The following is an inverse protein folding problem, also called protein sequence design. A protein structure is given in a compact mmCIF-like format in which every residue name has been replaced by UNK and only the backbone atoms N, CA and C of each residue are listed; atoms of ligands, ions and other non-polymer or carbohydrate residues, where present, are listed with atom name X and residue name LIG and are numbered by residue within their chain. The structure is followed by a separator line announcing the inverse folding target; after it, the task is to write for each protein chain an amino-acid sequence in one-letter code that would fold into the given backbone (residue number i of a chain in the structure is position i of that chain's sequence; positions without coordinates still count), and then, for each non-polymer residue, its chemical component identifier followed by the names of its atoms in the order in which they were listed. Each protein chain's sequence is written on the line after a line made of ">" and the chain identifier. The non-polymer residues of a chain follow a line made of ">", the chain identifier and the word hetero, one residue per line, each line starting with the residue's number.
data_IF_878628894503
#
_entry.id   IF_878628894503
#
_cell.length_a   1.000
_cell.length_b   1.000
_cell.length_c   1.000
_cell.angle_alpha   90.00
_cell.angle_beta   90.00
_cell.angle_gamma   90.00
#
_symmetry.space_group_name_H-M   'P 1'
#
loop_
_entity.id
_entity.type
_entity.pdbx_description
1 polymer ?
#
# COMPACT_ATOMS: atom_id res chain seq x y z
N UNK A 1 11.42 2.35 -16.31
CA UNK A 1 11.28 2.58 -14.63
C UNK A 1 12.14 4.18 -13.99
N UNK A 2 11.27 5.08 -14.09
CA UNK A 2 12.04 6.15 -13.28
C UNK A 2 11.53 6.09 -12.11
N UNK A 3 12.58 6.62 -11.25
CA UNK A 3 12.60 6.96 -9.42
C UNK A 3 12.93 7.95 -9.54
N UNK A 4 12.19 8.61 -8.55
CA UNK A 4 12.33 10.12 -8.30
C UNK A 4 13.01 10.03 -6.57
N UNK A 5 14.29 9.92 -6.42
CA UNK A 5 14.90 10.16 -4.83
C UNK A 5 14.47 11.74 -4.86
N UNK A 6 14.09 12.11 -3.86
CA UNK A 6 14.40 13.43 -2.91
C UNK A 6 14.44 12.82 -1.34
N UNK A 7 15.14 13.26 -1.06
CA UNK A 7 15.83 13.89 0.46
C UNK A 7 15.25 14.70 0.71
N UNK A 8 14.54 15.32 1.82
CA UNK A 8 14.48 16.45 2.31
C UNK A 8 13.74 16.52 3.64
N UNK A 9 15.40 17.06 3.89
CA UNK A 9 15.67 16.98 5.55
C UNK A 9 15.85 18.01 5.47
N UNK A 10 14.74 18.77 6.94
CA UNK A 10 14.69 20.00 7.64
C UNK A 10 13.55 21.53 7.21
N UNK A 11 12.37 20.54 7.63
CA UNK A 11 11.31 21.82 7.86
C UNK A 11 10.37 21.50 8.98
N UNK A 12 9.92 22.05 9.67
CA UNK A 12 8.73 22.09 11.00
C UNK A 12 7.73 22.69 10.42
N UNK A 13 6.84 22.42 10.20
CA UNK A 13 6.56 20.98 11.19
C UNK A 13 6.52 19.96 9.35
N UNK A 14 6.71 18.76 9.88
CA UNK A 14 7.33 17.68 8.52
C UNK A 14 6.27 17.19 8.23
N UNK A 15 5.17 17.32 8.50
CA UNK A 15 3.98 16.20 8.21
C UNK A 15 2.94 16.84 7.27
N UNK A 16 3.41 18.10 7.38
CA UNK A 16 2.36 18.56 6.12
C UNK A 16 2.05 18.07 4.72
N UNK A 17 1.01 18.18 3.79
CA UNK A 17 0.77 17.94 2.46
C UNK A 17 1.21 19.87 1.83
N UNK A 18 2.43 19.51 1.39
CA UNK A 18 2.91 20.75 0.49
C UNK A 18 2.88 20.30 -0.95
N UNK A 19 2.74 21.72 -1.56
CA UNK A 19 2.95 21.67 -2.75
C UNK A 19 4.06 20.64 -3.36
N UNK A 20 4.81 20.47 -3.30
CA UNK A 20 5.86 18.97 -3.66
C UNK A 20 5.03 18.02 -3.39
N UNK A 21 3.75 17.75 -2.53
CA UNK A 21 2.98 16.55 -1.86
C UNK A 21 1.86 16.76 -3.45
N UNK A 22 1.39 18.08 -3.46
CA UNK A 22 0.26 18.01 -4.68
C UNK A 22 1.10 17.66 -5.89
N UNK A 23 2.35 18.24 -6.21
CA UNK A 23 2.42 17.78 -7.86
C UNK A 23 3.19 16.45 -7.90
N UNK A 24 3.34 15.64 -6.71
CA UNK A 24 3.05 14.05 -7.19
C UNK A 24 1.96 13.52 -7.26
N UNK A 25 1.08 14.11 -6.43
CA UNK A 25 -0.40 13.13 -6.78
C UNK A 25 -0.73 14.09 -7.97
N UNK A 26 -0.62 15.15 -8.67
CA UNK A 26 -0.82 15.81 -9.83
C UNK A 26 -0.26 14.96 -11.21
N UNK A 27 1.49 14.33 -10.89
CA UNK A 27 1.75 13.96 -11.80
C UNK A 27 1.08 12.25 -11.80
N UNK A 28 0.88 11.21 -10.36
CA UNK A 28 0.10 10.38 -10.79
C UNK A 28 -1.29 10.17 -10.93
N UNK A 29 -1.77 11.26 -11.03
CA UNK A 29 -3.47 11.07 -11.45
C UNK A 29 -3.25 11.24 -12.71
N UNK A 30 -2.36 12.03 -13.44
CA UNK A 30 -2.40 12.13 -14.99
C UNK A 30 -1.49 10.69 -15.61
N UNK A 31 -0.74 9.51 -14.66
CA UNK A 31 -0.45 8.77 -14.97
C UNK A 31 -0.30 7.51 -14.27
N UNK A 32 -1.43 6.61 -14.66
CA UNK A 32 -2.23 6.34 -13.39
C UNK A 32 -1.50 4.83 -13.58
N UNK A 33 -0.41 4.76 -14.06
CA UNK A 33 0.57 3.03 -14.12
C UNK A 33 1.88 3.35 -13.76
N UNK A 34 1.85 4.94 -13.36
CA UNK A 34 3.50 5.51 -12.31
C UNK A 34 3.15 5.24 -11.44
N UNK A 35 3.47 4.03 -10.47
CA UNK A 35 4.00 3.93 -8.68
C UNK A 35 5.16 4.84 -8.48
N UNK A 36 4.48 5.68 -7.25
CA UNK A 36 6.21 7.12 -6.84
C UNK A 36 6.17 6.00 -5.14
N UNK A 37 7.96 6.46 -5.14
CA UNK A 37 7.77 5.97 -3.69
C UNK A 37 8.66 6.80 -3.03
N UNK A 38 8.92 7.46 -1.65
CA UNK A 38 9.36 8.29 -0.45
C UNK A 38 9.93 7.61 0.39
N UNK A 39 10.92 8.03 0.98
CA UNK A 39 11.77 7.59 2.59
C UNK A 39 10.72 8.47 3.06
N UNK A 40 10.26 7.86 3.87
CA UNK A 40 9.81 8.79 5.40
C UNK A 40 10.60 8.99 5.54
N UNK A 41 11.33 9.40 5.97
CA UNK A 41 12.57 10.24 6.85
C UNK A 41 13.44 9.24 7.77
N UNK A 42 14.18 10.43 8.47
CA UNK A 42 14.88 9.88 9.55
C UNK A 42 15.13 10.52 10.60
N UNK A 43 13.87 11.68 11.12
CA UNK A 43 13.76 12.02 12.22
C UNK A 43 12.84 11.09 13.23
N UNK A 44 12.90 9.89 12.97
CA UNK A 44 12.50 9.30 13.76
C UNK A 44 12.86 9.13 15.45
N UNK A 45 12.58 8.07 15.83
CA UNK A 45 10.62 7.46 16.15
C UNK A 45 9.49 8.34 16.43
N UNK A 46 9.87 9.75 16.58
CA UNK A 46 8.83 10.38 16.97
C UNK A 46 7.52 10.60 15.99
N UNK A 47 6.24 10.98 16.70
CA UNK A 47 5.30 10.83 16.14
C UNK A 47 5.17 12.17 14.75
N UNK A 48 4.85 12.58 14.15
CA UNK A 48 4.36 13.61 12.83
C UNK A 48 5.64 13.86 12.59
N UNK A 49 6.92 13.10 12.00
CA UNK A 49 8.19 13.11 12.18
C UNK A 49 8.43 12.67 10.49
N UNK A 50 6.96 12.46 9.83
CA UNK A 50 7.55 11.65 8.48
C UNK A 50 7.06 13.42 7.32
N UNK A 51 8.15 12.96 6.82
CA UNK A 51 8.36 14.31 5.97
C UNK A 51 7.48 14.85 4.09
N UNK A 52 7.12 15.76 3.53
CA UNK A 52 7.12 15.81 2.36
C UNK A 52 7.99 15.79 1.51
N UNK A 53 7.97 15.10 0.34
CA UNK A 53 7.02 14.60 -0.58
C UNK A 53 5.78 13.42 -0.42
N UNK A 54 6.41 12.54 1.18
CA UNK A 54 6.27 11.45 1.38
C UNK A 54 4.58 11.38 1.86
N UNK A 55 3.92 12.75 2.67
CA UNK A 55 3.12 12.64 2.35
C UNK A 55 2.06 13.15 1.68
N UNK A 56 2.49 12.84 0.59
CA UNK A 56 1.35 12.54 -1.01
C UNK A 56 0.19 11.46 -0.54
N UNK A 57 -0.85 11.84 -1.43
CA UNK A 57 -1.81 10.55 -1.06
C UNK A 57 -1.91 9.41 -1.41
N UNK A 58 -1.54 9.47 -3.12
CA UNK A 58 -1.15 8.38 -4.04
C UNK A 58 0.19 7.87 -3.98
N UNK A 59 1.34 8.35 -3.51
CA UNK A 59 2.87 7.69 -3.39
C UNK A 59 2.35 6.77 -2.37
N UNK A 60 3.59 6.03 -2.26
CA UNK A 60 4.26 4.88 -1.08
C UNK A 60 5.40 5.42 -0.56
N UNK A 61 4.85 5.94 0.89
CA UNK A 61 5.82 5.98 1.91
C UNK A 61 6.47 4.84 2.61
N UNK A 62 7.72 5.14 2.95
CA UNK A 62 8.15 3.83 3.11
C UNK A 62 9.10 4.42 4.14
N UNK A 63 9.08 2.94 5.56
CA UNK A 63 9.75 3.11 6.78
C UNK A 63 10.44 2.05 6.60
N UNK A 64 11.86 2.56 7.36
CA UNK A 64 12.58 1.44 7.72
C UNK A 64 13.01 0.58 9.13
N UNK A 65 13.54 -0.61 8.49
CA UNK A 65 13.68 -1.58 9.37
C UNK A 65 15.07 -2.05 9.41
N UNK A 66 15.22 -3.11 10.50
CA UNK A 66 16.50 -3.39 10.90
C UNK A 66 16.57 -4.38 9.66
N UNK A 67 17.85 -5.36 9.64
CA UNK A 67 17.70 -6.81 8.25
C UNK A 67 18.20 -8.10 9.03
N UNK A 68 17.85 -8.78 8.37
CA UNK A 68 18.11 -10.58 8.59
C UNK A 68 16.84 -11.06 9.39
N UNK A 69 17.36 -11.82 10.43
CA UNK A 69 16.81 -11.90 11.62
C UNK A 69 16.07 -11.16 12.61
N UNK A 70 16.62 -9.74 12.86
CA UNK A 70 15.86 -8.71 13.65
C UNK A 70 15.02 -7.84 12.34
N UNK A 71 14.09 -8.39 10.87
CA UNK A 71 14.05 -7.38 10.33
C UNK A 71 12.71 -7.18 10.35
N UNK A 72 12.02 -7.94 11.71
CA UNK A 72 10.60 -7.41 12.05
C UNK A 72 10.77 -6.55 13.23
N UNK A 73 11.61 -5.47 13.38
CA UNK A 73 11.73 -4.49 14.86
C UNK A 73 12.13 -3.13 13.47
N UNK A 74 11.72 -1.75 13.80
CA UNK A 74 12.04 -0.50 13.25
C UNK A 74 13.67 -0.36 13.34
N UNK A 75 14.17 0.47 12.38
CA UNK A 75 14.80 1.25 12.69
C UNK A 75 14.64 2.54 13.73
N UNK A 76 15.81 2.82 14.45
CA UNK A 76 15.36 4.01 15.71
C UNK A 76 15.30 5.06 14.97
N UNK A 77 15.34 5.66 13.65
CA UNK A 77 15.98 7.07 13.28
C UNK A 77 14.36 6.81 11.82
N UNK A 78 13.65 5.75 11.58
CA UNK A 78 12.65 6.02 10.90
C UNK A 78 11.77 6.95 11.68
N UNK A 79 11.50 7.75 10.40
CA UNK A 79 9.88 8.41 10.75
C UNK A 79 8.80 7.83 10.74
N UNK A 80 8.11 8.63 11.55
CA UNK A 80 6.55 8.18 11.86
C UNK A 80 5.41 9.15 11.14
N UNK A 81 4.30 8.70 11.22
CA UNK A 81 3.19 9.44 11.08
C UNK A 81 2.50 10.12 12.21
N UNK A 82 1.42 10.32 12.33
CA UNK A 82 0.51 10.40 10.86
C UNK A 82 0.69 11.84 9.91
N UNK A 83 0.30 11.90 9.26
CA UNK A 83 0.33 13.15 8.67
C UNK A 83 -0.31 14.33 9.16
N UNK A 84 -0.02 15.47 8.75
CA UNK A 84 -1.02 16.50 9.35
C UNK A 84 -2.63 16.46 9.35
N UNK A 85 -3.21 15.82 8.87
CA UNK A 85 -5.28 15.54 8.45
C UNK A 85 -5.12 14.42 8.69
N UNK A 86 -3.70 13.54 9.40
CA UNK A 86 -3.94 12.07 10.33
C UNK A 86 -4.09 10.86 9.40
N UNK A 87 -3.71 11.12 8.14
CA UNK A 87 -3.40 9.47 7.21
C UNK A 87 -2.27 9.07 7.87
N UNK A 88 -2.28 7.57 7.67
CA UNK A 88 -1.60 6.47 7.88
C UNK A 88 -0.31 6.92 7.18
N UNK A 89 1.41 7.27 7.23
CA UNK A 89 2.55 7.06 7.03
C UNK A 89 3.07 6.58 8.07
N UNK A 90 4.19 5.75 7.33
CA UNK A 90 4.29 5.20 6.01
C UNK A 90 3.14 4.53 6.23
N UNK A 91 3.05 3.82 4.69
CA UNK A 91 2.00 2.88 4.58
C UNK A 91 3.00 1.50 4.78
N UNK A 92 4.16 1.26 4.14
CA UNK A 92 4.79 0.19 4.49
C UNK A 92 6.41 0.43 4.99
N UNK A 93 6.91 -1.04 5.71
CA UNK A 93 8.41 -0.82 6.04
C UNK A 93 9.33 -1.86 5.03
N UNK A 94 10.67 -1.50 4.79
CA UNK A 94 11.65 -2.57 4.10
C UNK A 94 12.64 -2.18 4.67
N UNK A 95 13.42 -3.51 4.78
CA UNK A 95 15.25 -2.97 5.48
C UNK A 95 15.78 -2.07 4.73
N UNK A 96 15.95 -1.30 5.80
CA UNK A 96 17.14 0.04 5.59
C UNK A 96 18.04 0.76 6.21
N UNK A 97 18.61 -0.39 7.24
CA UNK A 97 19.77 -0.24 8.43
C UNK A 97 20.68 -1.23 7.75
N UNK A 98 22.02 -0.76 7.30
CA UNK A 98 23.21 -1.50 7.19
C UNK A 98 22.83 -2.44 5.96
N UNK A 99 22.30 -1.37 4.39
CA UNK A 99 22.28 -1.54 3.55
C UNK A 99 23.32 -2.09 2.52
N UNK A 100 23.81 -2.77 1.93
CA UNK A 100 25.22 -2.45 1.36
C UNK A 100 25.03 -2.56 -0.25
N UNK A 101 25.84 -1.72 -0.42
CA UNK A 101 24.91 -1.13 -2.44
C UNK A 101 26.57 -0.58 -2.75
N UNK A 102 26.63 -0.41 -4.18
CA UNK A 102 27.90 -0.29 -4.87
C UNK A 102 28.52 1.05 -4.06
N UNK A 103 29.53 1.66 -3.77
CA UNK A 103 30.09 2.69 -3.39
C UNK A 103 30.57 3.45 -4.88
N UNK A 104 30.01 4.32 -5.15
CA UNK A 104 30.62 5.59 -5.72
C UNK A 104 31.81 6.63 -5.48
N UNK A 105 33.03 6.95 -6.74
CA UNK A 105 34.06 6.95 -5.68
C UNK A 105 34.33 8.35 -6.33
N UNK A 106 33.29 8.93 -7.07
CA UNK A 106 32.82 10.23 -7.79
C UNK A 106 34.43 10.16 -8.84
N UNK A 107 34.41 9.00 -9.43
CA UNK A 107 35.25 9.11 -10.82
C UNK A 107 34.95 8.24 -11.97
N UNK A 108 34.42 8.94 -13.00
CA UNK A 108 33.26 8.25 -13.88
C UNK A 108 33.82 7.46 -14.83
N UNK A 109 35.88 7.52 -14.81
CA UNK A 109 36.14 6.80 -15.44
C UNK A 109 36.91 5.32 -14.88
N UNK A 110 36.92 4.99 -13.25
CA UNK A 110 37.22 4.15 -12.63
C UNK A 110 35.98 2.90 -13.03
N UNK A 111 36.91 1.32 -12.89
CA UNK A 111 36.17 0.55 -12.61
C UNK A 111 35.90 -0.12 -11.48
N UNK A 112 35.23 0.88 -10.35
CA UNK A 112 35.69 0.59 -8.79
C UNK A 112 33.98 -0.73 -8.59
N UNK A 113 34.78 -1.31 -8.01
CA UNK A 113 33.87 -2.42 -7.92
C UNK A 113 33.47 -2.69 -6.02
N UNK A 114 33.84 -1.29 -5.54
CA UNK A 114 33.58 -1.21 -4.17
C UNK A 114 33.02 -1.23 -3.47
N UNK A 115 32.26 -1.64 -2.51
CA UNK A 115 30.91 -1.09 -1.93
C UNK A 115 30.82 -0.28 -0.54
N UNK A 116 29.47 -0.16 -0.17
CA UNK A 116 29.59 0.47 1.17
C UNK A 116 28.38 0.24 1.74
N UNK A 117 28.41 0.16 3.31
CA UNK A 117 26.98 0.15 4.14
C UNK A 117 26.66 1.43 4.63
N UNK A 118 25.02 1.16 4.71
CA UNK A 118 24.71 2.86 4.24
C UNK A 118 23.09 2.64 5.68
N UNK A 119 22.78 3.33 6.06
CA UNK A 119 21.56 3.47 6.89
C UNK A 119 20.29 4.32 6.80
N UNK A 120 19.06 4.44 6.37
CA UNK A 120 18.29 4.97 6.31
C UNK A 120 17.11 4.65 5.71
N UNK A 121 16.08 5.21 5.87
CA UNK A 121 14.71 5.26 4.80
C UNK A 121 14.91 5.61 3.61
N UNK A 122 16.35 6.05 3.24
CA UNK A 122 16.43 6.38 1.76
C UNK A 122 17.14 4.95 1.21
N UNK A 123 17.46 3.94 1.93
CA UNK A 123 17.97 2.64 1.53
C UNK A 123 16.68 1.68 1.34
N UNK A 124 15.99 2.20 2.53
CA UNK A 124 14.15 1.42 2.15
C UNK A 124 13.34 1.36 0.98
N UNK A 125 13.38 2.65 0.87
CA UNK A 125 12.59 3.35 -0.16
C UNK A 125 12.82 2.46 -1.67
N UNK A 126 14.33 2.43 -2.16
CA UNK A 126 14.51 1.61 -3.67
C UNK A 126 14.26 0.27 -3.26
N UNK A 127 14.52 -0.25 -2.02
CA UNK A 127 14.19 -1.53 -1.90
C UNK A 127 12.63 -1.35 -1.90
N UNK A 128 11.42 -0.96 -1.46
CA UNK A 128 10.63 -1.00 -2.17
C UNK A 128 9.79 -1.03 -3.44
N UNK A 129 10.98 0.16 -4.10
CA UNK A 129 10.41 -0.20 -5.36
C UNK A 129 10.64 -1.40 -6.28
N UNK A 130 11.98 -1.98 -5.97
CA UNK A 130 12.20 -3.08 -6.55
C UNK A 130 11.50 -4.40 -6.23
N UNK A 131 11.11 -4.39 -4.57
CA UNK A 131 10.16 -4.92 -4.62
C UNK A 131 8.35 -4.97 -5.68
N UNK A 132 8.51 -3.81 -5.67
CA UNK A 132 7.36 -3.48 -6.65
C UNK A 132 7.17 -3.81 -8.29
N UNK A 133 8.92 -3.69 -8.58
CA UNK A 133 9.06 -4.27 -9.84
C UNK A 133 8.72 -5.47 -10.11
N UNK A 134 8.85 -6.56 -9.22
CA UNK A 134 8.92 -7.79 -9.14
C UNK A 134 6.93 -8.27 -9.23
N UNK A 135 6.64 -7.23 -8.29
CA UNK A 135 5.09 -7.26 -8.52
C UNK A 135 4.15 -6.66 -9.92
N UNK A 136 5.26 -5.80 -10.62
CA UNK A 136 4.56 -5.37 -11.87
C UNK A 136 5.07 -6.57 -12.52
N UNK A 137 6.44 -7.48 -13.09
CA UNK A 137 6.39 -8.20 -13.66
C UNK A 137 5.80 -9.48 -13.34
N UNK A 138 5.00 -9.82 -11.97
CA UNK A 138 4.32 -11.11 -11.67
C UNK A 138 3.32 -10.74 -12.68
N UNK A 139 2.26 -9.59 -12.65
CA UNK A 139 1.27 -9.27 -13.76
C UNK A 139 1.57 -9.19 -15.21
N UNK A 140 2.35 -8.64 -15.29
CA UNK A 140 3.15 -8.45 -17.07
C UNK A 140 3.45 -9.60 -17.59
N UNK A 141 4.09 -10.39 -16.87
CA UNK A 141 4.71 -11.57 -17.22
C UNK A 141 3.55 -12.81 -17.31
N UNK A 142 2.23 -12.74 -16.84
CA UNK A 142 1.02 -13.64 -16.63
C UNK A 142 0.96 -14.51 -15.84
N UNK A 143 1.78 -14.16 -14.95
CA UNK A 143 1.62 -15.23 -13.53
C UNK A 143 0.50 -15.29 -13.00
N UNK A 144 -0.46 -13.60 -13.18
CA UNK A 144 -1.50 -14.10 -12.18
C UNK A 144 -2.71 -14.35 -13.52
N UNK A 145 -3.91 -15.08 -13.33
CA UNK A 145 -4.42 -16.01 -12.06
C UNK A 145 -3.43 -17.16 -12.00
N UNK A 146 -2.79 -17.52 -12.80
CA UNK A 146 -2.41 -19.22 -12.61
C UNK A 146 -1.41 -19.54 -11.67
N UNK A 147 -0.61 -18.48 -11.20
CA UNK A 147 0.89 -18.37 -10.54
C UNK A 147 1.91 -19.05 -11.27
N UNK A 148 1.67 -19.09 -12.96
CA UNK A 148 2.89 -19.57 -13.75
C UNK A 148 2.89 -18.75 -14.89
N UNK A 149 4.40 -18.03 -15.45
CA UNK A 149 4.05 -17.16 -16.89
C UNK A 149 3.41 -17.61 -17.23
N UNK A 150 2.46 -17.28 -18.55
CA UNK A 150 1.42 -17.28 -19.35
C UNK A 150 1.07 -15.67 -20.31
N UNK A 151 1.57 -15.87 -21.38
CA UNK A 151 1.80 -14.52 -22.48
C UNK A 151 0.32 -14.26 -22.50
N UNK A 152 -1.02 -15.02 -22.72
CA UNK A 152 -2.23 -14.09 -22.70
C UNK A 152 -2.80 -14.04 -21.22
N UNK A 153 -2.33 -14.05 -20.16
CA UNK A 153 -2.53 -13.63 -18.92
C UNK A 153 -2.32 -12.18 -18.62
N UNK A 154 -1.02 -12.53 -19.33
CA UNK A 154 -0.15 -10.88 -19.15
C UNK A 154 -1.19 -9.32 -19.43
N UNK A 155 -0.88 -8.60 -18.24
CA UNK A 155 -1.33 -6.97 -18.54
C UNK A 155 -0.59 -6.20 -17.53
N UNK A 156 -0.44 -5.00 -18.17
CA UNK A 156 -0.10 -3.65 -17.60
C UNK A 156 -0.26 -2.88 -16.34
N UNK A 157 -0.08 -3.36 -15.22
CA UNK A 157 -1.27 -3.26 -13.97
C UNK A 157 -0.93 -1.43 -13.41
N UNK A 158 -2.29 -0.87 -13.11
CA UNK A 158 -1.94 0.21 -12.37
C UNK A 158 -1.43 0.68 -10.97
N UNK A 159 -0.50 1.72 -11.17
CA UNK A 159 -0.46 2.42 -9.67
C UNK A 159 -1.12 1.62 -8.11
N UNK A 160 -2.39 2.27 -8.75
CA UNK A 160 -3.60 1.52 -7.55
C UNK A 160 -3.72 -0.11 -7.33
N UNK A 161 -3.21 -0.70 -8.43
CA UNK A 161 -3.21 -1.99 -8.46
C UNK A 161 -1.73 -2.86 -7.31
N UNK A 162 -0.35 -1.84 -8.20
CA UNK A 162 0.67 -2.23 -7.44
C UNK A 162 1.03 -2.23 -5.75
N UNK A 163 0.35 -0.95 -5.83
CA UNK A 163 0.46 -0.39 -4.00
C UNK A 163 -0.73 -1.27 -3.50
N UNK A 164 -2.03 -1.51 -3.82
CA UNK A 164 -2.86 -2.28 -3.09
C UNK A 164 -2.29 -4.05 -2.49
N UNK A 165 -1.20 -4.56 -4.23
CA UNK A 165 -0.55 -5.94 -3.53
C UNK A 165 0.70 -5.48 -2.66
N UNK A 166 1.29 -4.59 -2.69
CA UNK A 166 2.87 -4.11 -2.50
C UNK A 166 2.02 -4.27 -0.62
N UNK A 167 0.92 -3.48 -0.30
CA UNK A 167 0.27 -3.41 1.04
C UNK A 167 -0.60 -4.83 1.10
N UNK A 168 -1.37 -5.12 0.67
CA UNK A 168 -1.57 -6.18 1.32
C UNK A 168 -0.50 -7.61 1.15
N UNK A 169 0.51 -7.42 0.74
CA UNK A 169 1.50 -8.15 1.07
C UNK A 169 2.40 -8.30 2.88
N UNK A 170 1.90 -7.14 2.99
CA UNK A 170 2.77 -6.24 4.67
C UNK A 170 2.16 -7.65 5.57
N UNK A 171 3.55 -7.86 6.04
CA UNK A 171 3.25 -8.73 7.86
C UNK A 171 3.43 -7.84 8.42
N UNK A 172 2.36 -7.72 9.75
CA UNK A 172 2.42 -6.73 11.16
C UNK A 172 3.96 -7.14 11.90
N UNK A 173 4.88 -6.37 11.98
CA UNK A 173 5.86 -6.69 12.75
C UNK A 173 5.25 -6.85 14.30
N UNK A 174 6.29 -7.50 15.04
CA UNK A 174 6.29 -7.42 16.40
C UNK A 174 6.43 -6.82 17.25
N UNK A 175 7.12 -5.01 17.35
CA UNK A 175 7.47 -4.21 17.78
C UNK A 175 7.41 -2.85 16.70
N UNK A 176 6.51 -1.94 16.48
CA UNK A 176 5.45 -1.83 17.70
C UNK A 176 4.27 -2.60 16.98
N UNK A 177 3.51 -3.48 18.07
CA UNK A 177 2.77 -4.30 17.31
C UNK A 177 1.30 -3.56 17.00
N UNK A 178 1.50 -3.04 16.51
CA UNK A 178 0.15 -1.79 16.17
C UNK A 178 0.29 -1.71 14.22
N UNK A 179 -0.99 -2.73 13.94
CA UNK A 179 -0.92 -2.23 12.70
C UNK A 179 -2.48 -2.34 12.22
N UNK A 180 -3.03 -1.32 11.30
CA UNK A 180 -2.17 -0.28 10.31
C UNK A 180 -1.70 0.72 12.16
N UNK A 181 -0.55 1.50 11.58
CA UNK A 181 0.00 2.23 12.56
C UNK A 181 0.92 3.05 12.02
N UNK A 182 1.31 4.19 12.71
CA UNK A 182 1.85 5.70 12.12
C UNK A 182 3.51 4.92 12.06
N UNK A 183 3.73 4.23 12.61
CA UNK A 183 5.32 3.56 12.40
C UNK A 183 5.56 2.80 11.28
N UNK A 184 4.79 1.86 11.40
CA UNK A 184 5.48 0.38 10.37
C UNK A 184 3.67 0.51 9.59
N UNK A 185 3.05 1.11 9.07
CA UNK A 185 2.10 1.47 8.33
C UNK A 185 1.51 0.26 8.43
N UNK A 186 0.88 -0.26 7.07
CA UNK A 186 0.32 -2.13 7.53
C UNK A 186 1.35 -3.29 7.48
N UNK A 187 2.73 -2.79 8.06
CA UNK A 187 3.70 -3.62 8.44
C UNK A 187 5.13 -3.68 6.88
N UNK A 188 5.69 -4.79 7.14
CA UNK A 188 6.74 -5.38 6.72
C UNK A 188 6.70 -5.31 5.07
N UNK A 189 6.82 -5.51 4.48
CA UNK A 189 6.85 -5.82 3.30
C UNK A 189 7.27 -7.60 3.02
N UNK A 190 6.71 -8.32 2.60
CA UNK A 190 6.39 -9.76 2.09
C UNK A 190 5.86 -10.28 1.25
N UNK A 191 6.29 -10.14 0.11
CA UNK A 191 5.64 -10.55 -1.06
C UNK A 191 5.07 -12.07 -1.76
N UNK A 192 5.47 -12.84 -0.90
CA UNK A 192 5.25 -14.45 -0.43
C UNK A 192 3.70 -14.21 0.19
N UNK A 193 3.40 -13.49 1.10
CA UNK A 193 2.06 -13.26 1.48
C UNK A 193 0.77 -12.59 0.45
N UNK A 194 1.49 -12.10 -0.76
CA UNK A 194 0.37 -11.63 -1.65
C UNK A 194 0.39 -12.98 -2.87
N UNK A 195 1.47 -12.81 -3.46
CA UNK A 195 1.80 -13.40 -4.79
C UNK A 195 1.13 -14.79 -4.86
N UNK A 196 0.53 -15.26 -5.32
CA UNK A 196 0.18 -16.92 -5.77
C UNK A 196 0.98 -17.55 -6.60
N UNK A 197 1.52 -18.57 -6.76
CA UNK A 197 2.58 -19.58 -7.02
C UNK A 197 1.64 -21.21 -6.91
N UNK A 198 2.25 -21.87 -7.75
CA UNK A 198 1.65 -23.45 -7.83
C UNK A 198 1.91 -24.31 -6.37
N UNK A 199 1.10 -24.60 -5.64
CA UNK A 199 0.94 -25.47 -4.47
C UNK A 199 0.85 -24.18 -3.22
N UNK A 200 0.87 -23.05 -3.60
CA UNK A 200 -0.21 -22.46 -2.72
C UNK A 200 -1.29 -22.75 -2.21
N UNK A 201 -1.49 -22.46 -0.78
CA UNK A 201 -3.14 -22.39 -0.55
C UNK A 201 -3.68 -21.32 -0.10
N UNK A 202 -3.00 -20.21 -0.02
CA UNK A 202 -3.62 -18.59 -0.22
C UNK A 202 -3.36 -18.83 -1.71
N UNK A 203 -4.63 -17.88 -1.86
CA UNK A 203 -5.08 -17.78 -3.44
C UNK A 203 -4.44 -15.86 -3.57
N UNK A 204 -4.11 -15.62 -4.67
CA UNK A 204 -4.76 -14.42 -5.10
C UNK A 204 -5.67 -14.33 -6.00
N UNK A 205 -6.74 -13.14 -6.02
CA UNK A 205 -7.56 -12.71 -7.00
C UNK A 205 -7.64 -11.26 -6.80
N UNK A 206 -7.53 -10.52 -7.71
CA UNK A 206 -7.36 -8.79 -8.02
C UNK A 206 -8.66 -8.36 -9.30
N UNK A 207 -8.83 -6.99 -9.11
CA UNK A 207 -9.81 -6.47 -9.74
C UNK A 207 -8.47 -5.17 -9.95
N UNK A 208 -8.23 -4.56 -11.40
CA UNK A 208 -7.89 -3.23 -11.88
C UNK A 208 -8.86 -2.59 -12.66
N UNK A 209 -8.37 -1.20 -12.27
CA UNK A 209 -9.18 -0.03 -13.71
C UNK A 209 -10.67 0.00 -13.41
N UNK A 210 -11.57 -0.40 -12.66
CA UNK A 210 -12.21 -0.32 -11.62
C UNK A 210 -12.63 1.21 -11.98
N UNK A 211 -13.53 1.58 -12.00
CA UNK A 211 -13.95 2.91 -11.63
C UNK A 211 -15.29 3.44 -11.16
N UNK A 212 -15.66 4.58 -10.50
CA UNK A 212 -16.55 5.45 -10.06
C UNK A 212 -16.63 6.33 -10.72
N UNK A 213 -18.01 7.02 -11.03
CA UNK A 213 -18.01 8.18 -12.02
C UNK A 213 -18.21 9.53 -10.85
N UNK A 214 -17.54 10.50 -11.68
CA UNK A 214 -17.64 11.66 -10.91
C UNK A 214 -19.41 12.09 -10.10
N UNK A 215 -19.56 12.45 -9.21
CA UNK A 215 -20.36 12.52 -8.07
C UNK A 215 -20.46 11.25 -7.00
N UNK A 216 -21.27 11.83 -6.07
CA UNK A 216 -21.66 10.93 -5.26
C UNK A 216 -22.80 9.84 -5.86
N UNK A 217 -23.14 9.41 -6.05
CA UNK A 217 -24.24 8.43 -6.97
C UNK A 217 -24.12 7.27 -6.59
N UNK A 218 -23.93 6.47 -5.30
CA UNK A 218 -24.54 5.63 -4.33
C UNK A 218 -24.50 4.37 -4.86
N UNK A 219 -23.40 4.10 -6.01
CA UNK A 219 -22.97 3.15 -6.58
C UNK A 219 -21.91 2.06 -6.10
N UNK A 220 -21.87 1.15 -5.84
CA UNK A 220 -20.62 -0.39 -5.62
C UNK A 220 -20.52 -0.88 -6.66
N UNK A 221 -19.17 -1.76 -6.16
CA UNK A 221 -18.49 -2.86 -6.20
C UNK A 221 -18.94 -3.82 -5.62
N UNK A 222 -19.25 -5.22 -6.11
CA UNK A 222 -19.66 -6.13 -4.90
C UNK A 222 -19.26 -7.51 -5.59
N UNK A 223 -18.22 -8.12 -4.90
CA UNK A 223 -17.69 -9.68 -5.25
C UNK A 223 -18.14 -10.57 -4.25
N UNK A 224 -17.93 -11.85 -4.49
CA UNK A 224 -18.77 -13.02 -3.05
C UNK A 224 -17.53 -13.90 -3.55
N UNK A 225 -17.00 -14.32 -2.41
CA UNK A 225 -15.92 -15.39 -2.21
C UNK A 225 -16.51 -16.49 -1.28
N UNK A 226 -16.35 -17.78 -1.29
CA UNK A 226 -15.57 -19.05 -0.24
C UNK A 226 -14.57 -18.57 -0.09
N UNK A 227 -14.88 -18.51 1.20
CA UNK A 227 -13.73 -18.32 2.22
C UNK A 227 -13.01 -19.91 2.72
N UNK A 228 -12.38 -20.35 3.00
CA UNK A 228 -12.05 -21.60 3.37
C UNK A 228 -11.10 -21.27 4.52
N UNK A 229 -11.00 -22.15 5.84
CA UNK A 229 -9.87 -22.08 7.21
C UNK A 229 -8.47 -21.76 6.25
N UNK A 230 -7.33 -21.75 7.46
CA UNK A 230 -6.11 -22.12 7.26
C UNK A 230 -5.35 -20.92 6.69
N UNK A 231 -5.44 -19.78 6.03
CA UNK A 231 -4.90 -18.82 6.02
C UNK A 231 -5.80 -17.76 6.05
N UNK A 232 -4.86 -16.13 6.19
CA UNK A 232 -5.70 -14.96 6.56
C UNK A 232 -6.43 -14.71 5.41
N UNK A 233 -7.66 -13.90 5.46
CA UNK A 233 -8.20 -13.25 5.04
C UNK A 233 -7.33 -11.87 4.64
N UNK A 234 -7.08 -11.23 3.76
CA UNK A 234 -6.95 -10.06 3.52
C UNK A 234 -7.45 -9.14 2.49
N UNK A 235 -7.87 -8.04 2.44
CA UNK A 235 -8.87 -7.42 1.59
C UNK A 235 -8.02 -5.69 1.41
N UNK A 236 -7.60 -5.68 0.27
CA UNK A 236 -7.40 -4.47 -0.13
C UNK A 236 -7.52 -3.64 -0.88
N UNK A 237 -8.09 -2.23 -1.15
CA UNK A 237 -8.59 -1.44 -1.73
C UNK A 237 -7.65 -0.01 -1.62
N UNK A 238 -7.34 0.26 -3.03
CA UNK A 238 -6.31 1.34 -3.12
C UNK A 238 -6.38 2.13 -4.26
N UNK A 239 -6.97 3.48 -4.29
CA UNK A 239 -6.89 4.67 -5.35
C UNK A 239 -5.79 5.43 -5.54
N UNK A 240 -5.52 6.03 -7.34
CA UNK A 240 -4.86 6.76 -6.94
C UNK A 240 -5.39 8.00 -7.18
N UNK A 241 -5.58 9.17 -6.02
CA UNK A 241 -6.88 9.88 -6.04
C UNK A 241 -6.21 11.69 -6.61
N UNK A 242 -7.60 12.09 -6.98
CA UNK A 242 -7.24 13.45 -7.57
C UNK A 242 -6.69 14.74 -6.60
N UNK A 243 -5.38 15.37 -7.25
CA UNK A 243 -4.79 15.93 -6.51
C UNK A 243 -5.38 17.22 -5.41
N UNK A 244 -4.93 16.97 -3.94
CA UNK A 244 -5.51 17.90 -2.94
C UNK A 244 -4.47 19.07 -3.11
N UNK A 245 -4.97 20.26 -2.23
CA UNK A 245 -4.38 21.54 -2.13
C UNK A 245 -3.19 21.98 -0.59
N UNK A 246 -2.56 22.15 -0.51
CA UNK A 246 -1.99 22.30 0.69
C UNK A 246 -2.79 23.36 1.59
N UNK A 247 -3.63 24.12 1.17
CA UNK A 247 -4.73 24.26 1.86
C UNK A 247 -6.13 23.69 2.70
N UNK A 248 -5.82 22.25 1.92
CA UNK A 248 -7.32 21.56 2.41
C UNK A 248 -7.32 20.93 3.37
N UNK A 249 -8.23 20.60 4.04
CA UNK A 249 -7.94 19.39 5.24
C UNK A 249 -9.16 19.04 5.28
N UNK A 250 -9.57 17.31 5.18
CA UNK A 250 -8.60 16.10 4.55
C UNK A 250 -7.91 16.72 3.51
N UNK A 251 -6.75 16.04 2.86
CA UNK A 251 -6.32 16.14 2.01
C UNK A 251 -7.18 14.73 0.82
N UNK A 252 -7.93 14.18 1.37
CA UNK A 252 -8.62 13.30 0.55
C UNK A 252 -9.78 14.37 0.06
N UNK A 253 -9.57 13.50 -1.28
CA UNK A 253 -10.03 14.20 -2.65
C UNK A 253 -11.60 13.26 -3.02
N UNK A 254 -11.09 12.30 -3.55
CA UNK A 254 -12.38 11.37 -3.86
C UNK A 254 -11.95 10.19 -2.93
N UNK A 255 -13.50 9.76 -1.74
CA UNK A 255 -13.78 9.10 -0.93
C UNK A 255 -14.34 7.99 -1.40
N UNK A 256 -13.70 6.61 -1.14
CA UNK A 256 -14.43 4.83 -1.23
C UNK A 256 -14.23 4.50 -0.21
N UNK A 257 -15.49 3.41 0.15
CA UNK A 257 -15.47 2.79 1.50
C UNK A 257 -15.24 1.36 0.93
N UNK A 258 -14.65 0.84 1.87
CA UNK A 258 -14.16 -1.29 1.81
C UNK A 258 -15.15 -1.42 3.27
N UNK A 259 -15.80 -2.21 2.40
CA UNK A 259 -16.91 -3.31 3.52
C UNK A 259 -16.83 -4.35 3.25
N UNK A 260 -16.49 -5.54 3.83
CA UNK A 260 -16.33 -6.88 4.12
C UNK A 260 -17.18 -7.26 5.07
N UNK A 261 -18.14 -8.09 4.63
CA UNK A 261 -19.34 -9.13 5.23
C UNK A 261 -18.89 -10.69 4.91
N UNK A 262 -19.36 -10.80 6.27
CA UNK A 262 -19.12 -12.53 6.71
C UNK A 262 -19.41 -12.97 7.97
N UNK A 263 -19.03 -14.39 8.31
CA UNK A 263 -20.20 -14.84 9.17
C UNK A 263 -19.69 -14.65 10.24
N UNK A 264 -18.42 -13.91 10.66
CA UNK A 264 -18.21 -12.87 11.63
C UNK A 264 -18.35 -11.75 11.69
N UNK A 265 -19.73 -11.37 10.65
CA UNK A 265 -19.97 -9.71 10.64
C UNK A 265 -19.55 -9.07 9.60
N UNK A 266 -20.12 -7.80 9.53
CA UNK A 266 -19.38 -6.77 8.86
C UNK A 266 -18.39 -5.95 9.34
N UNK A 267 -17.33 -5.52 8.61
CA UNK A 267 -15.45 -5.16 9.07
C UNK A 267 -15.93 -3.86 7.65
N UNK A 268 -15.11 -2.70 8.17
CA UNK A 268 -14.99 -1.66 7.25
C UNK A 268 -13.71 -1.73 7.13
N UNK A 269 -12.95 -0.64 6.33
CA UNK A 269 -11.54 -0.54 5.78
C UNK A 269 -10.90 0.21 6.76
N UNK A 270 -9.65 -0.38 7.24
CA UNK A 270 -8.55 0.31 8.30
C UNK A 270 -9.40 0.45 9.74
N UNK A 271 -10.64 -0.33 10.27
CA UNK A 271 -11.26 -0.70 11.71
C UNK A 271 -10.55 -1.57 12.14
N UNK A 272 -9.19 -1.55 12.80
CA UNK A 272 -8.75 -2.53 13.49
C UNK A 272 -8.14 -2.56 15.25
N UNK A 273 -8.21 -3.68 15.37
CA UNK A 273 -7.99 -3.89 17.27
C UNK A 273 -7.76 -4.84 17.32
N UNK A 274 -5.94 -5.07 17.71
CA UNK A 274 -5.12 -6.03 18.07
C UNK A 274 -4.25 -6.70 17.06
N UNK A 275 -4.44 -6.09 15.70
CA UNK A 275 -3.60 -6.70 15.23
C UNK A 275 -4.40 -7.06 13.52
N UNK A 276 -5.86 -7.06 13.83
CA UNK A 276 -6.82 -7.90 12.84
C UNK A 276 -7.77 -6.55 12.86
N UNK A 277 -8.89 -6.77 11.81
CA UNK A 277 -9.98 -5.52 11.62
C UNK A 277 -10.95 -6.65 12.55
N UNK A 278 -11.86 -5.67 12.83
CA UNK A 278 -12.95 -5.60 13.86
C UNK A 278 -14.40 -5.21 13.55
N UNK A 279 -15.30 -5.74 14.46
CA UNK A 279 -16.41 -5.52 13.83
C UNK A 279 -16.96 -3.78 14.07
N UNK A 280 -18.27 -3.02 13.36
CA UNK A 280 -18.40 -1.97 14.00
C UNK A 280 -17.05 -0.83 13.65
N UNK A 281 -17.10 0.28 14.37
CA UNK A 281 -16.19 1.17 13.57
C UNK A 281 -16.77 2.58 12.93
N UNK A 282 -16.17 3.45 12.10
CA UNK A 282 -16.69 4.22 11.57
C UNK A 282 -16.02 4.15 10.17
N UNK A 283 -16.44 4.56 8.69
CA UNK A 283 -15.71 4.69 7.57
C UNK A 283 -14.46 5.68 8.12
N UNK A 284 -13.14 5.37 6.86
CA UNK A 284 -11.95 5.89 6.74
C UNK A 284 -12.27 6.98 6.19
N UNK A 285 -12.33 8.09 6.47
CA UNK A 285 -12.48 9.43 5.47
C UNK A 285 -10.84 9.89 5.12
N UNK A 286 -10.02 9.63 5.48
CA UNK A 286 -8.49 10.20 5.12
C UNK A 286 -7.67 9.78 4.25
N UNK A 287 -7.69 8.18 4.53
CA UNK A 287 -6.68 6.74 3.63
C UNK A 287 -7.00 6.96 2.25
N UNK A 288 -6.47 7.05 1.47
CA UNK A 288 -6.70 6.68 -0.29
C UNK A 288 -6.43 4.90 -0.68
N UNK A 289 -6.67 4.32 0.54
CA UNK A 289 -6.07 3.18 0.79
C UNK A 289 -6.85 2.33 2.09
N UNK A 290 -7.15 1.07 1.99
CA UNK A 290 -8.69 1.13 2.90
C UNK A 290 -8.36 -0.88 2.94
N UNK A 291 -8.33 -1.43 3.73
CA UNK A 291 -7.80 -2.87 4.58
C UNK A 291 -8.85 -3.37 5.19
N UNK A 292 -8.83 -4.52 4.95
CA UNK A 292 -9.35 -5.38 6.10
C UNK A 292 -8.90 -6.84 5.91
N UNK A 293 -8.49 -7.43 6.88
CA UNK A 293 -7.45 -8.46 7.48
C UNK A 293 -8.15 -9.32 8.87
N UNK A 294 -8.77 -10.45 8.65
CA UNK A 294 -9.14 -11.04 9.36
C UNK A 294 -7.81 -12.47 9.60
N UNK A 295 -7.26 -12.49 10.58
CA UNK A 295 -5.96 -13.61 11.11
C UNK A 295 -6.65 -15.14 10.79
N UNK A 296 -7.53 -15.30 10.95
CA UNK A 296 -8.59 -16.42 11.06
C UNK A 296 -9.89 -15.82 10.94
N UNK A 297 -10.07 -16.59 9.61
CA UNK A 297 -11.66 -16.18 9.06
C UNK A 297 -12.28 -17.48 9.34
N UNK A 298 -13.73 -17.55 9.75
CA UNK A 298 -14.60 -18.08 10.22
C UNK A 298 -15.07 -19.05 8.34
N UNK A 299 -14.69 -19.72 7.98
CA UNK A 299 -15.10 -20.50 6.82
C UNK A 299 -16.86 -20.24 6.59
N UNK A 300 -16.76 -20.07 5.19
CA UNK A 300 -18.37 -19.29 4.50
C UNK A 300 -18.07 -18.48 3.37
N UNK A 301 -19.51 -17.39 3.08
CA UNK A 301 -19.73 -16.86 1.95
C UNK A 301 -18.89 -15.04 2.41
N UNK A 302 -18.10 -14.52 1.91
CA UNK A 302 -17.84 -13.30 2.58
C UNK A 302 -17.88 -12.23 1.23
N UNK A 303 -19.05 -11.09 1.09
CA UNK A 303 -19.30 -10.26 0.23
C UNK A 303 -18.18 -9.46 0.31
N UNK A 304 -17.20 -8.90 -0.71
CA UNK A 304 -16.43 -7.63 -0.68
C UNK A 304 -16.86 -6.64 -1.71
N UNK A 305 -17.08 -5.22 -1.01
CA UNK A 305 -18.14 -4.01 -1.17
C UNK A 305 -17.48 -2.73 -1.28
N UNK A 306 -17.16 -2.31 -2.48
CA UNK A 306 -16.35 -0.67 -2.79
C UNK A 306 -17.39 0.39 -2.98
N UNK A 307 -17.87 0.92 -2.22
CA UNK A 307 -18.80 2.11 -2.25
C UNK A 307 -18.15 3.57 -3.10
N UNK A 308 -18.91 4.55 -3.65
CA UNK A 308 -18.51 5.89 -3.73
C UNK A 308 -18.96 6.39 -2.64
N UNK A 309 -18.56 6.85 -1.54
CA UNK A 309 -18.79 7.76 -0.61
C UNK A 309 -18.86 9.08 -1.53
N UNK A 310 -17.95 9.62 -1.76
CA UNK A 310 -17.76 10.97 -2.32
C UNK A 310 -17.04 10.76 -4.05
N UNK A 311 -16.83 11.39 -4.95
CA UNK A 311 -16.44 11.08 -5.61
C UNK A 311 -16.20 12.22 -7.04
N UNK A 312 -15.62 13.53 -5.90
CA UNK A 312 -16.17 15.13 -6.70
C UNK A 312 -15.71 15.31 -7.86
N UNK A 313 -14.39 14.45 -7.96
CA UNK A 313 -13.35 14.95 -9.40
C UNK A 313 -13.21 13.10 -9.72
N UNK A 314 -13.89 13.06 -10.95
CA UNK A 314 -13.98 11.88 -11.43
C UNK A 314 -13.85 11.99 -12.96
N UNK A 315 -13.60 10.41 -13.13
CA UNK A 315 -13.98 9.39 -12.81
C UNK A 315 -12.82 8.56 -12.17
N UNK A 316 -13.06 7.81 -10.75
CA UNK A 316 -11.73 7.75 -10.03
C UNK A 316 -11.70 6.30 -10.12
N UNK A 317 -10.27 5.84 -10.74
CA UNK A 317 -10.27 4.16 -10.64
C UNK A 317 -9.51 3.94 -9.68
N UNK A 318 -9.90 2.74 -9.84
CA UNK A 318 -9.37 1.99 -7.94
C UNK A 318 -8.74 0.15 -8.87
N UNK A 319 -8.41 -0.10 -7.60
CA UNK A 319 -7.64 -1.59 -7.62
C UNK A 319 -8.48 -2.42 -6.16
N UNK A 320 -8.36 -3.33 -6.42
CA UNK A 320 -9.37 -4.66 -5.19
C UNK A 320 -8.19 -5.71 -5.57
N UNK A 321 -7.64 -5.61 -4.28
CA UNK A 321 -6.53 -6.84 -3.95
C UNK A 321 -7.30 -8.19 -2.95
N UNK A 322 -7.34 -9.39 -3.72
CA UNK A 322 -7.71 -10.52 -2.03
C UNK A 322 -7.23 -11.31 -2.15
N UNK A 323 -6.64 -11.82 -0.20
CA UNK A 323 -5.95 -12.84 -0.33
C UNK A 323 -5.67 -13.62 0.57
N UNK A 324 -6.25 -14.96 0.61
CA UNK A 324 -6.64 -15.80 0.98
C UNK A 324 -7.04 -17.51 0.80
N UNK A 325 -7.43 -18.41 1.57
CA UNK A 325 -8.42 -19.46 1.04
C UNK A 325 -9.32 -18.99 0.61
N UNK A 326 -9.35 -18.28 -1.18
CA UNK A 326 -10.55 -18.09 -1.10
C UNK A 326 -10.97 -18.43 -2.96
N UNK A 327 -12.32 -18.58 -3.30
CA UNK A 327 -12.92 -19.18 -4.58
C UNK A 327 -13.75 -17.90 -4.58
N UNK A 328 -13.43 -17.50 -5.92
CA UNK A 328 -14.35 -16.13 -6.51
C UNK A 328 -15.66 -16.94 -7.14
N UNK A 329 -16.64 -16.59 -6.37
CA UNK A 329 -18.25 -16.87 -6.73
C UNK A 329 -18.91 -15.84 -8.16
N UNK A 330 -18.37 -15.39 -8.68
CA UNK A 330 -19.01 -14.26 -9.72
C UNK A 330 -19.41 -13.26 -9.29
N UNK A 331 -18.95 -12.43 -10.41
CA UNK A 331 -19.31 -11.15 -10.30
C UNK A 331 -20.96 -10.79 -9.67
N UNK A 332 -21.45 -10.07 -8.79
CA UNK A 332 -22.91 -10.29 -8.01
C UNK A 332 -23.49 -8.90 -8.68
N UNK A 333 -23.27 -7.77 -9.18
CA UNK A 333 -23.48 -6.39 -9.27
C UNK A 333 -21.84 -5.33 -9.21
N UNK A 334 -22.19 -4.68 -10.28
CA UNK A 334 -21.55 -3.31 -10.67
C UNK A 334 -22.96 -2.21 -10.88
N UNK A 335 -23.39 -1.56 -10.53
CA UNK A 335 -24.10 -0.82 -10.57
C UNK A 335 -23.50 0.92 -9.95
#
# INVERSE_FOLDING_TARGET
>A
MRQAFLSNQNASPQNDYTTASQDVDEFMWNHKDFQIFFAAGNSGPGTASVGSPSTANSAVSVGSTLRGTSANSMSSFSSCGPTDDGRIKPEVTVPGSSIVSANADNNVASNNCNTVGMSGTSMASPGAAGLTALIRQYYTDGFYPTGAAGAPDGFTPTAALLRATLVNSAQQMTVPPVVPGNCQGWGRVLLDNALFFPGDTRRLWVKDGLQFPTGHTGKNKVYRFTVGAGEPLKVTVAWTDFPSTPAAMPHLNNDLDLIVTGPGGTYRGNVFSGGQSTTGGAADRRNTLEQVLLNAPTPGTYEVRVDDFNVPNGPQPLAIVVTGNVTALGLTSER
#
